data_IF_285678422746
#
_entry.id   IF_285678422746
#
_cell.length_a   1.000
_cell.length_b   1.000
_cell.length_c   1.000
_cell.angle_alpha   90.00
_cell.angle_beta   90.00
_cell.angle_gamma   90.00
#
_symmetry.space_group_name_H-M   'P 1'
#
loop_
_entity.id
_entity.type
_entity.pdbx_description
1 polymer ?
#
# COMPACT_ATOMS: atom_id res chain seq x y z
N UNK A 1 -4.24 -14.85 -9.35
CA UNK A 1 -4.02 -14.03 -7.47
C UNK A 1 -5.13 -13.79 -6.76
N UNK A 2 -5.00 -14.31 -5.37
CA UNK A 2 -5.87 -14.49 -4.82
C UNK A 2 -6.35 -12.92 -4.16
N UNK A 3 -7.49 -12.13 -4.41
CA UNK A 3 -7.62 -11.35 -3.71
C UNK A 3 -7.84 -11.30 -2.03
N UNK A 4 -7.56 -10.29 -1.24
CA UNK A 4 -7.08 -10.73 0.16
C UNK A 4 -8.56 -10.75 0.96
N UNK A 5 -8.87 -11.30 2.26
CA UNK A 5 -10.16 -11.70 2.53
C UNK A 5 -10.72 -9.92 2.88
N UNK A 6 -12.12 -9.71 2.75
CA UNK A 6 -12.28 -8.46 3.14
C UNK A 6 -12.28 -7.67 4.42
N UNK A 7 -12.47 -9.00 5.66
CA UNK A 7 -11.82 -8.61 6.81
C UNK A 7 -10.30 -8.58 6.98
N UNK A 8 -9.16 -8.99 6.29
CA UNK A 8 -7.80 -8.76 6.51
C UNK A 8 -7.64 -7.38 5.58
N UNK A 9 -8.78 -6.66 4.79
CA UNK A 9 -8.07 -5.59 3.87
C UNK A 9 -8.60 -4.79 5.70
N UNK A 10 -9.73 -4.93 5.53
CA UNK A 10 -10.33 -3.78 6.97
C UNK A 10 -9.62 -4.13 7.84
N UNK A 11 -9.05 -5.22 8.49
CA UNK A 11 -7.86 -4.92 9.72
C UNK A 11 -7.06 -3.87 9.31
N UNK A 12 -6.21 -4.49 8.18
CA UNK A 12 -4.98 -3.59 7.63
C UNK A 12 -5.44 -2.32 7.40
N UNK A 13 -6.19 -1.47 6.99
CA UNK A 13 -6.59 -0.06 6.90
C UNK A 13 -7.19 0.46 8.13
N UNK A 14 -7.33 -0.10 9.17
CA UNK A 14 -7.96 0.07 10.24
C UNK A 14 -6.16 0.48 10.82
N UNK A 15 -5.31 -0.11 10.94
CA UNK A 15 -3.98 -0.63 11.19
C UNK A 15 -3.38 0.72 10.46
N UNK A 16 -3.39 0.93 9.33
CA UNK A 16 -2.91 1.85 8.18
C UNK A 16 -3.21 3.53 8.81
N UNK A 17 -4.56 3.32 9.35
CA UNK A 17 -5.27 4.47 9.51
C UNK A 17 -5.44 5.93 8.66
N UNK A 18 -5.28 6.02 7.61
CA UNK A 18 -4.91 6.83 6.68
C UNK A 18 -6.13 8.06 6.49
N UNK A 19 -5.59 9.24 6.24
CA UNK A 19 -6.39 10.10 6.39
C UNK A 19 -6.63 11.13 5.03
N UNK A 20 -8.14 11.88 5.18
CA UNK A 20 -8.17 12.90 3.94
C UNK A 20 -7.34 13.54 3.67
N UNK A 21 -6.68 13.51 2.33
CA UNK A 21 -5.39 14.92 1.71
C UNK A 21 -4.02 14.13 1.97
N UNK A 22 -4.08 12.40 2.85
CA UNK A 22 -2.88 12.45 2.52
C UNK A 22 -2.10 11.78 1.16
N UNK A 23 -1.04 11.12 0.95
CA UNK A 23 -0.28 10.75 0.16
C UNK A 23 0.03 9.00 0.16
N UNK A 24 -0.68 8.20 0.22
CA UNK A 24 -0.06 6.68 0.04
C UNK A 24 0.52 6.19 -1.23
N UNK A 25 0.59 4.64 -0.60
CA UNK A 25 1.69 3.91 -1.71
C UNK A 25 1.33 2.70 -1.69
N UNK A 26 0.51 2.30 -2.54
CA UNK A 26 -0.33 0.97 -2.51
C UNK A 26 0.55 -0.34 -3.36
N UNK A 27 1.34 -0.96 -2.70
CA UNK A 27 2.32 -2.16 -3.19
C UNK A 27 1.57 -3.31 -3.31
N UNK A 28 1.66 -3.35 -4.45
CA UNK A 28 0.93 -5.05 -4.98
C UNK A 28 -0.93 -4.77 -5.37
N UNK A 29 -1.12 -3.77 -5.70
CA UNK A 29 -2.66 -3.30 -6.39
C UNK A 29 -3.26 -4.03 -6.55
N UNK A 30 -2.99 -5.46 -7.26
CA UNK A 30 -3.90 -6.69 -7.68
C UNK A 30 -4.83 -5.80 -8.81
N UNK A 31 -6.10 -6.33 -8.33
CA UNK A 31 -7.62 -5.68 -8.97
C UNK A 31 -7.62 -3.87 -8.73
N UNK A 32 -7.33 -3.68 -7.85
CA UNK A 32 -7.05 -2.33 -7.37
C UNK A 32 -8.26 -2.28 -6.29
N UNK A 33 -8.88 -3.04 -5.85
CA UNK A 33 -10.29 -2.94 -4.61
C UNK A 33 -9.31 -2.27 -3.32
N UNK A 34 -8.55 -2.51 -2.88
CA UNK A 34 -7.72 -1.77 -1.68
C UNK A 34 -7.40 -0.51 -2.18
N UNK A 35 -6.88 -0.13 -3.69
CA UNK A 35 -6.50 0.99 -3.89
C UNK A 35 -7.53 1.29 -4.02
N UNK A 36 -8.96 1.00 -4.60
CA UNK A 36 -9.99 2.00 -4.30
C UNK A 36 -10.41 2.73 -2.89
N UNK A 37 -10.47 1.43 -2.22
CA UNK A 37 -10.79 2.29 -0.94
C UNK A 37 -9.69 2.82 -0.18
N UNK A 38 -8.33 2.79 -0.47
CA UNK A 38 -7.77 3.98 -0.36
C UNK A 38 -8.15 5.24 -0.50
N UNK A 39 -8.22 5.19 -1.97
CA UNK A 39 -8.58 6.34 -2.63
C UNK A 39 -10.13 7.17 -2.14
N UNK A 40 -10.86 6.08 -1.48
CA UNK A 40 -12.33 6.91 -1.38
C UNK A 40 -12.00 7.57 0.22
N UNK A 41 -10.88 7.01 0.73
CA UNK A 41 -10.44 7.45 2.02
C UNK A 41 -9.60 8.90 2.21
N UNK A 42 -8.48 8.69 1.12
CA UNK A 42 -8.17 9.83 1.14
C UNK A 42 -8.45 11.46 0.13
N UNK A 43 -9.53 11.15 -0.68
CA UNK A 43 -10.38 12.11 -1.14
C UNK A 43 -9.37 12.81 -2.25
N UNK A 44 -10.57 13.94 -2.71
CA UNK A 44 -9.58 14.59 -3.56
C UNK A 44 -8.45 15.44 -3.10
N UNK A 45 -8.03 15.73 -2.28
CA UNK A 45 -6.86 16.76 -1.80
C UNK A 45 -6.07 14.97 -1.67
N UNK A 46 -6.41 14.43 -1.62
CA UNK A 46 -5.26 13.21 -1.15
C UNK A 46 -4.56 12.40 -2.77
N UNK A 47 -3.75 11.31 -2.78
CA UNK A 47 -3.55 10.60 -3.79
C UNK A 47 -2.81 9.48 -3.05
N UNK A 48 -3.49 8.70 -4.26
CA UNK A 48 -2.86 6.91 -4.20
C UNK A 48 -2.18 6.19 -5.08
N UNK A 49 -1.13 6.18 -4.63
CA UNK A 49 0.07 5.62 -6.17
C UNK A 49 -0.16 4.08 -5.65
N UNK A 50 -0.46 3.50 -6.89
CA UNK A 50 -0.35 1.61 -6.58
C UNK A 50 0.95 0.97 -7.67
N UNK A 51 1.39 0.14 -7.16
CA UNK A 51 2.45 -0.65 -7.60
C UNK A 51 1.75 -2.13 -7.95
N UNK A 52 1.87 -2.95 -9.36
CA UNK A 52 1.95 -3.72 -9.52
C UNK A 52 2.86 -4.18 -10.29
N UNK A 53 3.16 -5.67 -10.03
CA UNK A 53 4.33 -6.15 -11.08
C UNK A 53 3.77 -6.77 -12.00
N UNK A 54 2.60 -7.28 -12.52
CA UNK A 54 1.69 -8.01 -13.16
C UNK A 54 1.66 -7.30 -14.35
N UNK A 55 1.61 -7.09 -15.69
CA UNK A 55 1.01 -6.03 -16.53
C UNK A 55 -0.41 -6.14 -16.53
N UNK A 56 -1.04 -7.31 -16.92
CA UNK A 56 -2.32 -7.97 -17.15
C UNK A 56 -3.01 -7.60 -15.66
N UNK A 57 -2.53 -7.01 -14.16
CA UNK A 57 -3.52 -7.22 -12.93
C UNK A 57 -3.49 -5.38 -13.30
N UNK A 58 -2.25 -5.08 -13.57
CA UNK A 58 -2.31 -3.37 -13.79
C UNK A 58 -3.23 -2.65 -14.62
N UNK A 59 -3.45 -3.53 -15.82
CA UNK A 59 -4.22 -3.07 -16.81
C UNK A 59 -6.11 -2.87 -16.20
N UNK A 60 -6.15 -4.33 -15.07
CA UNK A 60 -7.54 -4.69 -14.67
C UNK A 60 -7.79 -3.48 -13.27
N UNK A 61 -6.14 -3.50 -12.89
CA UNK A 61 -6.79 -2.81 -12.13
C UNK A 61 -7.22 -1.22 -12.06
N UNK A 62 -6.42 -0.47 -13.02
CA UNK A 62 -7.00 0.62 -13.65
C UNK A 62 -8.32 0.48 -14.47
N UNK A 63 -8.78 -0.47 -14.70
CA UNK A 63 -10.00 -0.72 -15.72
C UNK A 63 -11.36 -0.72 -14.27
N UNK A 64 -11.05 -1.46 -13.09
CA UNK A 64 -11.77 -1.19 -12.03
C UNK A 64 -11.89 -0.01 -11.26
N UNK A 65 -10.89 0.38 -11.29
CA UNK A 65 -10.81 2.16 -10.36
C UNK A 65 -11.21 2.93 -11.19
N UNK A 66 -11.03 3.39 -12.65
CA UNK A 66 -11.75 3.92 -13.23
C UNK A 66 -13.27 4.39 -12.89
N UNK A 67 -14.08 2.92 -12.56
CA UNK A 67 -15.41 3.02 -12.75
C UNK A 67 -15.78 4.08 -11.47
N UNK A 68 -14.82 4.51 -10.67
CA UNK A 68 -15.69 5.09 -9.65
C UNK A 68 -14.61 6.45 -9.87
N UNK A 69 -13.81 6.97 -10.89
CA UNK A 69 -13.32 8.05 -11.32
C UNK A 69 -12.30 8.68 -10.71
N UNK A 70 -11.73 7.77 -9.69
CA UNK A 70 -10.66 7.75 -9.09
C UNK A 70 -9.34 8.44 -10.24
N UNK A 71 -9.41 7.49 -11.51
CA UNK A 71 -8.37 8.03 -12.19
C UNK A 71 -8.43 9.18 -13.21
N UNK A 72 -9.98 9.39 -13.45
CA UNK A 72 -9.86 10.89 -14.19
C UNK A 72 -9.80 11.75 -12.72
N UNK A 73 -10.11 11.43 -12.00
CA UNK A 73 -10.20 12.68 -10.74
C UNK A 73 -8.55 13.29 -10.24
N UNK A 74 -8.07 12.08 -10.83
CA UNK A 74 -6.31 11.89 -10.57
C UNK A 74 -6.09 11.55 -9.41
N UNK A 75 -6.58 10.98 -8.39
CA UNK A 75 -6.81 10.28 -6.80
C UNK A 75 -5.75 9.55 -6.90
N UNK A 76 -5.50 8.35 -8.03
CA UNK A 76 -5.37 7.18 -7.76
C UNK A 76 -4.16 7.30 -9.51
N UNK A 77 -2.99 7.05 -9.27
CA UNK A 77 -1.90 6.44 -10.76
C UNK A 77 -1.62 4.88 -10.12
N UNK A 78 -1.83 4.34 -11.10
CA UNK A 78 -1.16 2.89 -11.09
C UNK A 78 -0.34 2.30 -12.33
N UNK A 79 1.12 2.07 -11.35
CA UNK A 79 2.10 1.99 -12.26
C UNK A 79 2.61 0.10 -12.66
N UNK A 80 2.86 -0.15 -14.04
CA UNK A 80 3.64 -1.35 -13.56
C UNK A 80 4.71 -1.38 -13.10
N UNK A 81 5.17 -1.84 -12.17
CA UNK A 81 6.38 -1.91 -11.60
C UNK A 81 6.60 -2.61 -10.35
N UNK A 82 8.38 -3.49 -9.93
CA UNK A 82 8.38 -4.15 -9.12
C UNK A 82 8.15 -3.22 -7.65
N UNK A 83 7.78 -3.14 -6.48
CA UNK A 83 7.21 -2.42 -5.34
C UNK A 83 8.61 -2.68 -4.56
N UNK A 84 9.41 -3.34 -5.22
CA UNK A 84 10.51 -3.66 -3.14
C UNK A 84 11.09 -2.43 -3.42
N UNK A 85 11.25 -1.61 -4.25
CA UNK A 85 12.53 -0.35 -4.26
C UNK A 85 11.27 0.93 -4.07
N UNK A 86 9.63 0.35 -3.94
CA UNK A 86 8.64 1.97 -3.65
C UNK A 86 8.84 2.61 -4.83
N UNK A 87 8.45 3.89 -4.64
CA UNK A 87 8.59 4.57 -5.87
C UNK A 87 9.01 6.39 -4.99
N UNK A 88 10.59 6.11 -5.12
CA UNK A 88 10.72 7.62 -4.51
C UNK A 88 10.77 8.48 -5.39
N UNK A 89 10.36 8.91 -6.54
CA UNK A 89 10.18 9.85 -7.23
C UNK A 89 8.80 10.17 -6.48
N UNK A 90 7.88 10.41 -6.06
CA UNK A 90 7.01 10.60 -5.34
C UNK A 90 6.92 10.13 -4.31
N UNK A 91 7.75 9.64 -3.55
CA UNK A 91 8.02 10.32 -1.89
C UNK A 91 8.69 11.66 -1.00
N UNK A 92 8.65 12.02 -0.14
CA UNK A 92 7.88 11.18 0.86
C UNK A 92 6.25 10.63 0.94
N UNK A 93 5.93 9.34 1.60
CA UNK A 93 3.94 9.30 1.47
C UNK A 93 4.11 8.86 3.35
N UNK A 94 2.87 9.53 3.30
CA UNK A 94 2.22 10.09 5.01
C UNK A 94 1.64 8.06 5.09
N UNK A 95 1.26 7.26 4.18
CA UNK A 95 1.26 6.04 4.45
C UNK A 95 1.40 4.35 3.32
N UNK A 96 1.81 4.02 3.50
CA UNK A 96 2.32 2.85 3.16
C UNK A 96 1.70 1.28 3.15
N UNK A 97 1.57 0.59 2.63
CA UNK A 97 0.77 -0.42 2.93
C UNK A 97 1.38 -1.48 1.62
N UNK A 98 1.25 -2.70 1.70
CA UNK A 98 1.79 -3.58 0.88
C UNK A 98 0.32 -4.96 0.87
N UNK A 99 0.07 -5.60 0.11
CA UNK A 99 -1.01 -6.59 -0.21
C UNK A 99 -0.17 -7.72 -0.11
N UNK A 100 1.36 -8.04 -0.38
CA UNK A 100 1.89 -9.25 -0.66
C UNK A 100 3.18 -9.20 1.00
N UNK A 101 2.92 -10.60 1.17
CA UNK A 101 3.94 -10.97 2.13
C UNK A 101 5.71 -10.71 1.93
N UNK A 102 6.41 -10.12 1.83
CA UNK A 102 8.29 -10.56 1.89
C UNK A 102 8.44 -10.92 3.67
N UNK A 103 10.29 -11.44 3.21
CA UNK A 103 10.53 -11.94 4.29
C UNK A 103 10.54 -10.85 5.51
N UNK A 104 10.86 -9.97 5.24
CA UNK A 104 11.51 -8.63 5.44
C UNK A 104 10.63 -7.29 5.15
N UNK A 105 10.81 -6.55 5.82
CA UNK A 105 10.21 -5.19 5.29
C UNK A 105 11.35 -4.29 4.54
N UNK A 106 11.13 -3.86 3.34
CA UNK A 106 12.54 -3.14 2.56
C UNK A 106 12.69 -2.07 3.31
N UNK A 107 14.22 -1.75 3.35
CA UNK A 107 15.02 -0.28 3.63
C UNK A 107 13.87 0.49 2.48
N UNK A 108 13.91 0.42 2.10
CA UNK A 108 13.62 1.41 0.85
C UNK A 108 12.71 2.12 0.82
N UNK A 109 11.26 1.26 1.66
CA UNK A 109 9.74 1.28 1.89
C UNK A 109 9.66 2.45 3.54
N UNK A 110 11.08 2.15 4.55
CA UNK A 110 11.37 2.86 5.46
C UNK A 110 11.85 4.24 4.80
N UNK A 111 12.34 4.00 4.17
CA UNK A 111 13.20 5.55 3.97
C UNK A 111 12.50 6.89 2.83
N UNK A 112 11.29 6.10 2.45
CA UNK A 112 10.02 6.71 1.76
C UNK A 112 9.25 7.13 3.06
N UNK A 113 9.18 6.75 4.11
CA UNK A 113 7.56 7.29 4.53
C UNK A 113 8.23 8.40 5.68
N UNK A 114 7.39 9.33 5.25
CA UNK A 114 6.95 10.40 6.38
C UNK A 114 7.76 10.42 7.71
N UNK A 115 8.16 11.10 8.50
CA UNK A 115 7.99 11.13 9.67
C UNK A 115 7.11 11.46 10.34
N UNK A 116 6.39 11.38 11.23
CA UNK A 116 4.84 10.78 11.46
C UNK A 116 4.17 9.75 10.44
N UNK A 117 4.44 9.35 9.63
CA UNK A 117 3.89 8.42 8.98
C UNK A 117 3.46 6.82 9.74
N UNK A 118 2.87 6.20 8.83
CA UNK A 118 2.64 4.79 9.08
C UNK A 118 2.63 3.83 7.73
N UNK A 119 3.43 2.66 7.98
CA UNK A 119 3.64 1.15 7.00
C UNK A 119 2.87 -0.09 7.72
N UNK A 120 2.21 -0.74 7.24
CA UNK A 120 1.57 -1.58 7.13
C UNK A 120 1.94 -2.87 6.41
N UNK A 121 2.45 -3.72 6.32
CA UNK A 121 2.90 -5.04 5.10
C UNK A 121 2.96 -6.06 6.16
N UNK A 122 2.51 -7.63 5.21
CA UNK A 122 2.72 -8.83 6.03
C UNK A 122 4.57 -8.96 5.42
N UNK A 123 4.61 -9.75 6.71
CA UNK A 123 6.19 -10.40 6.91
C UNK A 123 5.96 -11.86 7.28
N UNK A 124 6.01 -13.10 6.42
CA UNK A 124 5.56 -13.80 6.50
C UNK A 124 3.97 -14.18 6.82
N UNK A 125 3.34 -14.90 7.88
CA UNK A 125 2.69 -14.76 8.43
C UNK A 125 2.05 -13.88 9.43
N UNK A 126 2.58 -12.58 9.91
CA UNK A 126 2.23 -11.70 10.76
C UNK A 126 2.08 -10.13 9.76
N UNK A 127 1.26 -9.66 9.98
CA UNK A 127 0.83 -7.99 9.71
C UNK A 127 1.84 -7.49 10.62
N UNK A 128 2.70 -6.36 9.76
CA UNK A 128 3.83 -5.39 10.94
C UNK A 128 3.09 -3.85 10.53
N UNK A 129 3.15 -3.03 11.68
CA UNK A 129 2.56 -2.05 11.57
C UNK A 129 3.90 -0.94 12.21
N UNK A 130 4.35 -0.06 11.62
CA UNK A 130 5.36 0.69 12.19
C UNK A 130 4.95 2.00 11.72
N UNK A 131 4.99 3.02 12.99
CA UNK A 131 5.12 4.37 12.92
C UNK A 131 6.57 5.43 12.95
N UNK A 132 6.72 6.28 12.20
CA UNK A 132 8.35 6.87 11.75
C UNK A 132 7.71 8.12 12.82
N UNK A 133 8.72 7.52 14.09
CA UNK A 133 8.82 8.58 15.09
C UNK A 133 9.72 9.77 14.84
N UNK A 134 10.77 9.50 13.94
CA UNK A 134 11.48 10.35 13.58
C UNK A 134 12.80 9.38 12.54
N UNK A 135 13.58 10.07 12.15
CA UNK A 135 14.34 9.92 10.85
C UNK A 135 14.69 7.95 10.56
N UNK A 136 15.30 7.53 12.16
CA UNK A 136 15.56 6.23 12.33
C UNK A 136 15.11 6.03 13.54
N UNK A 137 13.85 6.02 13.85
CA UNK A 137 13.31 5.68 15.23
C UNK A 137 11.96 5.40 14.51
N UNK A 138 11.09 4.04 14.40
CA UNK A 138 10.04 3.49 14.50
C UNK A 138 9.93 2.65 15.69
N UNK A 139 8.25 2.83 16.40
CA UNK A 139 7.30 1.88 17.01
C UNK A 139 6.80 0.78 15.88
N UNK A 140 7.38 -0.54 16.70
CA UNK A 140 6.71 -1.26 15.63
C UNK A 140 5.88 -2.25 16.55
N UNK A 141 4.30 -2.51 15.92
CA UNK A 141 3.35 -3.25 16.84
C UNK A 141 2.97 -4.74 15.89
N UNK A 142 3.49 -5.63 15.88
CA UNK A 142 3.20 -7.41 15.22
C UNK A 142 1.85 -7.88 15.58
N UNK A 143 1.27 -8.40 14.35
CA UNK A 143 0.03 -9.39 14.44
C UNK A 143 0.10 -10.61 13.86
N UNK A 144 0.39 -11.72 14.47
CA UNK A 144 0.40 -13.20 14.11
C UNK A 144 -0.84 -13.55 13.41
N UNK A 145 -0.75 -14.74 12.49
CA UNK A 145 -2.09 -15.34 12.37
C UNK A 145 -2.53 -15.13 10.87
N UNK A 146 -1.92 -14.62 9.99
CA UNK A 146 -2.34 -14.26 9.08
C UNK A 146 -1.84 -14.70 7.84
N UNK A 147 -2.52 -15.31 6.81
CA UNK A 147 -1.54 -16.09 5.29
C UNK A 147 -2.05 -14.82 4.19
N UNK A 148 -0.78 -14.63 3.66
CA UNK A 148 -0.61 -13.85 2.51
C UNK A 148 -0.26 -14.66 1.37
N UNK A 149 0.06 -13.91 -0.17
CA UNK A 149 0.69 -14.51 -0.76
C UNK A 149 1.97 -13.80 -1.00
N UNK A 150 3.00 -14.87 -1.30
CA UNK A 150 4.21 -14.06 -1.11
C UNK A 150 4.61 -12.97 -2.34
N UNK A 151 5.62 -11.62 -2.11
CA UNK A 151 5.68 -11.08 -3.04
C UNK A 151 6.79 -11.65 -3.68
N UNK A 152 6.39 -11.67 -5.31
CA UNK A 152 6.97 -12.08 -6.29
C UNK A 152 7.51 -10.86 -6.46
N UNK A 153 9.28 -10.67 -6.52
CA UNK A 153 10.20 -9.75 -7.20
C UNK A 153 11.48 -9.72 -6.77
N UNK A 154 12.07 -10.48 -7.54
CA UNK A 154 13.82 -9.91 -7.21
C UNK A 154 14.06 -8.69 -7.95
#
# INVERSE_FOLDING_TARGET
QTISQPWTVAFMLEKLAPLPGQKVLDIGSGSGWQTALLAQIVGNQGQVIGLELIPELTRQGVKNIARYNFVSRRIVKLHCLNGTKGFPIAAPFDRIISAASAPDIPSAWLQQLAVGGRLVAPVDSTIVVMAKLAPDHFDTQTFPGFAFVPFVGE
#
